data_IF_447642738238
#
_entry.id   IF_447642738238
#
_cell.length_a   1.000
_cell.length_b   1.000
_cell.length_c   1.000
_cell.angle_alpha   90.00
_cell.angle_beta   90.00
_cell.angle_gamma   90.00
#
_symmetry.space_group_name_H-M   'P 1'
#
loop_
_entity.id
_entity.type
_entity.pdbx_description
1 polymer ?
#
# COMPACT_ATOMS: atom_id res chain seq x y z
N UNK A 1 20.10 -23.18 22.04
CA UNK A 1 19.79 -23.23 20.53
C UNK A 1 18.15 -22.79 20.56
N UNK A 2 17.67 -21.67 20.79
CA UNK A 2 16.44 -21.04 20.85
C UNK A 2 16.18 -19.62 19.99
N UNK A 3 16.96 -19.09 21.20
CA UNK A 3 16.77 -17.43 21.16
C UNK A 3 17.28 -17.06 20.13
N UNK A 4 17.84 -17.63 18.39
CA UNK A 4 17.61 -17.08 17.08
C UNK A 4 16.26 -16.76 16.58
N UNK A 5 15.14 -17.53 17.12
CA UNK A 5 13.60 -17.47 16.70
C UNK A 5 13.01 -16.02 16.99
N UNK A 6 13.84 -15.60 18.12
CA UNK A 6 13.43 -14.40 18.64
C UNK A 6 13.17 -12.95 18.15
N UNK A 7 14.31 -13.15 17.18
CA UNK A 7 15.01 -11.98 16.50
C UNK A 7 14.52 -11.80 14.91
N UNK A 8 13.36 -12.55 14.80
CA UNK A 8 13.04 -12.32 13.65
C UNK A 8 12.12 -10.79 13.61
N UNK A 9 12.52 -9.53 12.98
CA UNK A 9 11.73 -8.80 12.95
C UNK A 9 10.60 -9.10 12.25
N UNK A 10 8.97 -8.99 12.80
CA UNK A 10 7.87 -9.11 12.37
C UNK A 10 7.53 -7.82 11.60
N UNK A 11 8.08 -7.83 10.25
CA UNK A 11 8.33 -6.57 9.84
C UNK A 11 6.42 -6.64 9.16
N UNK A 12 6.05 -5.82 10.38
CA UNK A 12 4.23 -5.89 9.91
C UNK A 12 3.88 -4.53 9.22
N UNK A 13 3.54 -4.61 7.78
CA UNK A 13 3.50 -3.04 7.13
C UNK A 13 2.96 -2.43 7.90
N UNK A 14 3.52 -1.57 8.07
CA UNK A 14 3.42 -0.19 9.24
C UNK A 14 1.81 0.98 8.10
N UNK A 15 1.70 0.47 7.24
CA UNK A 15 0.57 1.20 6.65
C UNK A 15 -0.46 0.18 6.09
N UNK A 16 -1.57 -0.23 5.93
CA UNK A 16 -2.60 -1.13 4.65
C UNK A 16 -4.07 -0.19 4.87
N UNK A 17 -4.40 0.04 3.31
CA UNK A 17 -5.68 0.07 3.43
C UNK A 17 -6.82 -0.82 3.89
N UNK A 18 -7.59 0.07 4.90
CA UNK A 18 -9.08 -1.20 5.08
C UNK A 18 -10.31 -0.94 4.90
N UNK A 19 -10.48 0.30 3.30
CA UNK A 19 -11.11 0.26 2.61
C UNK A 19 -10.95 1.41 1.12
N UNK A 20 -10.72 0.44 0.30
CA UNK A 20 -11.21 -0.91 -0.22
C UNK A 20 -9.71 -1.67 0.39
N UNK A 21 -10.34 -3.24 0.65
CA UNK A 21 -9.68 -3.76 1.55
C UNK A 21 -8.28 -4.27 0.60
N UNK A 22 -7.45 -4.15 1.17
CA UNK A 22 -6.08 -4.25 0.64
C UNK A 22 -6.30 -6.22 -0.13
N UNK A 23 -5.57 -6.32 -1.05
CA UNK A 23 -5.15 -8.03 -1.27
C UNK A 23 -4.53 -8.41 -0.17
N UNK A 24 -4.86 -9.52 0.19
CA UNK A 24 -4.85 -10.56 1.12
C UNK A 24 -3.12 -11.24 1.10
N UNK A 25 -2.29 -10.79 2.05
CA UNK A 25 -1.11 -10.95 2.08
C UNK A 25 -1.20 -12.29 3.36
N UNK A 26 -0.99 -13.30 2.74
CA UNK A 26 -1.20 -14.73 3.32
C UNK A 26 0.27 -14.81 4.05
N UNK A 27 0.55 -14.36 4.27
CA UNK A 27 2.09 -14.12 5.53
C UNK A 27 3.42 -14.47 4.38
N UNK A 28 3.35 -14.58 3.75
CA UNK A 28 4.90 -15.64 3.15
C UNK A 28 5.00 -14.98 1.85
N UNK A 29 5.06 -13.40 1.43
CA UNK A 29 5.70 -12.94 0.58
C UNK A 29 6.69 -12.03 0.68
N UNK A 30 8.02 -12.90 1.03
CA UNK A 30 9.15 -12.51 1.30
C UNK A 30 9.53 -12.09 0.18
N UNK A 31 9.81 -10.66 0.50
CA UNK A 31 10.81 -9.81 -0.72
C UNK A 31 12.18 -9.98 -1.04
N UNK A 32 12.41 -11.57 -1.60
CA UNK A 32 14.02 -11.87 -1.86
C UNK A 32 14.36 -12.54 -3.38
N UNK A 33 13.72 -11.87 -3.76
CA UNK A 33 13.84 -12.20 -5.18
C UNK A 33 13.87 -10.41 -6.06
N UNK A 34 14.69 -9.14 -6.03
CA UNK A 34 14.73 -8.27 -6.23
C UNK A 34 14.14 -7.96 -7.73
N UNK A 35 13.57 -8.95 -8.15
CA UNK A 35 12.98 -9.06 -9.68
C UNK A 35 11.51 -7.71 -9.07
N UNK A 36 11.67 -6.68 -9.39
CA UNK A 36 10.65 -5.59 -9.67
C UNK A 36 9.18 -6.65 -8.97
N UNK A 37 8.85 -5.92 -7.29
CA UNK A 37 7.97 -6.10 -7.12
C UNK A 37 6.99 -4.89 -7.89
N UNK A 38 5.64 -6.07 -7.69
CA UNK A 38 4.36 -5.46 -8.54
C UNK A 38 3.80 -4.29 -8.16
N UNK A 39 3.29 -3.29 -8.88
CA UNK A 39 3.20 -1.86 -8.42
C UNK A 39 2.03 -2.21 -7.09
N UNK A 40 1.76 -3.18 -6.32
CA UNK A 40 1.48 -3.47 -5.32
C UNK A 40 1.61 -4.19 -4.15
N UNK A 41 2.95 -4.44 -4.53
CA UNK A 41 3.71 -5.50 -3.83
C UNK A 41 2.98 -6.76 -3.45
N UNK A 42 2.46 -7.37 -3.66
CA UNK A 42 1.79 -8.68 -3.61
C UNK A 42 1.31 -8.44 -4.85
N UNK A 43 0.97 -10.29 -5.51
CA UNK A 43 0.51 -10.46 -7.18
C UNK A 43 -1.01 -10.24 -6.78
N UNK A 44 -1.72 -10.19 -8.11
CA UNK A 44 -2.97 -10.17 -8.26
C UNK A 44 -3.46 -11.58 -8.13
N UNK A 45 -4.73 -11.90 -7.10
CA UNK A 45 -5.38 -13.00 -7.19
C UNK A 45 -6.77 -12.50 -7.86
N UNK A 46 -6.40 -13.76 -8.82
CA UNK A 46 -7.85 -13.62 -9.71
C UNK A 46 -8.83 -14.26 -9.12
N UNK A 47 -9.11 -14.71 -7.80
CA UNK A 47 -10.25 -15.38 -7.03
C UNK A 47 -10.20 -14.32 -6.04
N UNK A 48 -9.46 -13.12 -5.88
CA UNK A 48 -9.42 -12.15 -4.57
C UNK A 48 -10.43 -11.49 -4.36
N UNK A 49 -10.91 -10.89 -2.90
CA UNK A 49 -11.97 -10.13 -2.80
C UNK A 49 -11.69 -8.87 -3.85
N UNK A 50 -12.79 -8.14 -4.75
CA UNK A 50 -12.82 -7.14 -4.93
C UNK A 50 -14.33 -5.93 -4.45
N UNK A 51 -14.07 -4.89 -4.67
CA UNK A 51 -14.36 -3.61 -4.41
C UNK A 51 -15.35 -3.32 -5.38
N UNK A 52 -16.79 -2.88 -5.79
CA UNK A 52 -17.66 -2.34 -6.71
C UNK A 52 -17.41 -1.48 -6.40
N UNK A 53 -17.11 0.17 -7.12
CA UNK A 53 -17.28 1.66 -7.06
C UNK A 53 -18.40 1.65 -8.09
N UNK A 54 -19.39 2.64 -7.59
CA UNK A 54 -20.56 3.75 -8.65
C UNK A 54 -19.19 4.52 -9.02
N UNK A 55 -19.26 4.82 -10.77
CA UNK A 55 -18.90 6.00 -11.41
C UNK A 55 -19.47 7.04 -10.90
N UNK A 56 -19.01 7.95 -10.87
CA UNK A 56 -19.16 9.57 -10.15
C UNK A 56 -19.23 9.81 -8.96
N UNK A 57 -19.06 8.25 -8.31
CA UNK A 57 -19.61 9.10 -6.66
C UNK A 57 -18.48 8.73 -5.51
N UNK A 58 -18.62 9.94 -4.87
CA UNK A 58 -17.18 10.19 -3.72
C UNK A 58 -16.91 8.86 -2.44
N UNK A 59 -15.77 8.15 -2.83
CA UNK A 59 -15.42 7.32 -2.31
C UNK A 59 -14.51 7.34 -0.95
N UNK A 60 -15.20 7.21 0.19
CA UNK A 60 -14.13 7.47 1.32
C UNK A 60 -12.70 6.12 1.63
N UNK A 61 -11.89 6.30 1.00
CA UNK A 61 -10.75 5.63 1.04
C UNK A 61 -10.06 5.54 2.60
N UNK A 62 -10.00 5.09 3.02
CA UNK A 62 -9.17 4.40 4.84
C UNK A 62 -8.18 3.85 4.81
N UNK A 63 -7.35 3.99 5.80
CA UNK A 63 -6.19 3.28 5.79
C UNK A 63 -6.02 2.84 7.21
N UNK A 64 -4.98 1.74 7.95
CA UNK A 64 -4.73 1.56 9.05
C UNK A 64 -3.33 1.78 8.86
N UNK A 65 -2.32 2.65 9.88
CA UNK A 65 -0.83 2.73 9.80
C UNK A 65 -1.12 2.95 11.52
N UNK A 66 0.13 1.61 11.83
CA UNK A 66 0.40 1.52 13.35
C UNK A 66 1.59 2.76 13.57
N UNK A 67 2.47 3.16 13.30
CA UNK A 67 3.25 4.25 13.33
C UNK A 67 2.78 5.53 12.39
N UNK A 68 2.93 6.69 13.01
CA UNK A 68 3.36 7.61 11.93
C UNK A 68 4.79 7.70 11.58
N UNK A 69 5.14 8.26 10.50
CA UNK A 69 6.25 8.01 9.98
C UNK A 69 6.01 9.58 9.57
N UNK A 70 7.76 9.97 9.27
CA UNK A 70 7.81 11.45 8.35
C UNK A 70 7.27 10.85 7.30
N UNK A 71 6.95 11.60 5.59
CA UNK A 71 6.55 10.74 4.44
C UNK A 71 5.09 11.55 3.95
N UNK A 72 5.19 11.53 2.36
CA UNK A 72 3.93 11.87 1.73
C UNK A 72 3.58 10.33 1.44
N UNK A 73 2.13 10.43 0.92
CA UNK A 73 1.29 9.51 0.74
C UNK A 73 1.05 9.79 -0.92
N UNK A 74 0.82 8.84 -1.74
CA UNK A 74 1.08 9.27 -3.08
C UNK A 74 -0.41 8.20 -3.62
N UNK A 75 -1.73 8.36 -3.91
CA UNK A 75 -3.01 7.70 -4.16
C UNK A 75 -2.74 7.29 -5.48
N UNK A 76 -2.66 5.83 -6.25
CA UNK A 76 -2.66 6.05 -7.62
C UNK A 76 -4.29 4.83 -8.14
N UNK A 77 -4.59 5.21 -9.11
CA UNK A 77 -5.56 4.08 -9.74
C UNK A 77 -4.53 3.62 -10.63
N UNK A 78 -4.74 2.22 -10.75
CA UNK A 78 -4.57 1.55 -11.87
C UNK A 78 -5.16 0.81 -12.97
N UNK A 79 -4.99 0.21 -13.96
CA UNK A 79 -6.42 -0.66 -15.02
C UNK A 79 -5.94 -1.44 -14.80
N UNK A 80 -6.45 -2.90 -15.15
CA UNK A 80 -6.32 -4.16 -15.53
C UNK A 80 -4.75 -4.66 -16.00
N UNK A 81 -4.15 -3.76 -16.44
CA UNK A 81 -2.67 -4.27 -16.99
C UNK A 81 -1.52 -3.30 -16.20
N UNK A 82 -2.05 -3.18 -14.72
CA UNK A 82 -0.40 -1.98 -14.06
C UNK A 82 -0.71 -1.25 -14.35
N UNK A 83 -0.92 -0.57 -15.37
CA UNK A 83 -0.95 0.93 -15.72
C UNK A 83 -1.71 2.16 -15.11
N UNK A 84 -1.15 3.17 -14.67
CA UNK A 84 -1.20 4.28 -13.78
C UNK A 84 -2.26 5.07 -14.66
N UNK A 85 -3.95 5.59 -14.28
CA UNK A 85 -4.86 6.08 -14.98
C UNK A 85 -5.14 7.24 -14.53
N UNK A 86 -5.05 7.36 -13.13
CA UNK A 86 -5.23 8.71 -12.30
C UNK A 86 -4.49 8.66 -11.23
N UNK A 87 -4.28 10.18 -10.67
CA UNK A 87 -3.47 10.40 -9.44
C UNK A 87 -4.44 10.42 -8.32
N UNK A 88 -5.10 10.23 -7.67
CA UNK A 88 -6.12 10.76 -6.51
C UNK A 88 -5.73 11.26 -4.99
N UNK A 89 -4.29 11.43 -4.74
CA UNK A 89 -3.65 11.97 -4.00
C UNK A 89 -3.52 13.70 -4.40
N UNK A 90 -3.73 14.39 -3.78
CA UNK A 90 -2.90 16.26 -3.91
C UNK A 90 -1.64 15.93 -4.54
N UNK A 91 -1.59 16.69 -5.37
CA UNK A 91 0.03 16.65 -5.75
C UNK A 91 0.60 17.86 -5.16
N UNK A 92 0.96 17.49 -3.73
CA UNK A 92 2.14 18.32 -3.36
C UNK A 92 3.11 19.13 -4.00
N UNK A 93 3.01 20.01 -4.39
CA UNK A 93 3.95 20.84 -4.99
C UNK A 93 5.04 21.16 -3.73
N UNK A 94 5.39 20.19 -3.18
CA UNK A 94 6.14 20.87 -2.20
C UNK A 94 7.59 21.83 -2.69
N UNK A 95 7.00 23.31 -2.38
CA UNK A 95 7.79 24.86 -2.02
C UNK A 95 9.03 24.03 -1.16
N UNK A 96 9.73 23.78 -1.27
CA UNK A 96 11.74 23.20 -1.31
C UNK A 96 11.75 24.08 0.57
N UNK A 97 11.19 25.04 1.01
CA UNK A 97 11.07 25.53 2.27
C UNK A 97 10.01 25.04 3.39
N UNK A 98 9.59 24.53 3.16
CA UNK A 98 8.73 24.07 4.70
C UNK A 98 9.22 23.22 5.17
N UNK A 99 9.93 23.88 6.33
CA UNK A 99 11.02 22.84 6.89
C UNK A 99 9.39 22.52 7.94
N UNK A 100 9.96 21.29 8.88
CA UNK A 100 8.82 20.74 10.02
C UNK A 100 8.56 21.73 10.68
N UNK A 101 7.24 21.87 11.61
CA UNK A 101 7.56 22.10 12.62
C UNK A 101 6.90 20.99 13.80
#
# INVERSE_FOLDING_TARGET
MIWILLLLPLAAAHIRLTYPPTRYSFLNYSIDSGKSLQTCGVPKDPKGVVTWLRSGEDVNITWFQSLSHYGNFKLELLNELDQIIAVLSPVTNINTNDKAL
#
